data_IF_955802355949
#
_entry.id   IF_955802355949
#
_cell.length_a   1.000
_cell.length_b   1.000
_cell.length_c   1.000
_cell.angle_alpha   90.00
_cell.angle_beta   90.00
_cell.angle_gamma   90.00
#
_symmetry.space_group_name_H-M   'P 1'
#
loop_
_entity.id
_entity.type
_entity.pdbx_description
1 polymer ?
#
# COMPACT_ATOMS: atom_id res chain seq x y z
N UNK A 1 0.57 -18.57 23.18
CA UNK A 1 0.35 -18.15 22.21
C UNK A 1 0.95 -16.51 21.88
N UNK A 2 -0.38 -15.85 22.74
CA UNK A 2 -0.15 -13.93 22.77
C UNK A 2 1.39 -13.71 23.10
N UNK A 3 1.72 -14.25 24.56
CA UNK A 3 2.80 -14.14 24.96
C UNK A 3 4.22 -13.85 23.51
N UNK A 4 4.07 -15.29 23.19
CA UNK A 4 4.77 -15.25 22.29
C UNK A 4 5.55 -14.28 20.75
N UNK A 5 3.52 -14.01 20.66
CA UNK A 5 3.64 -13.01 19.31
C UNK A 5 4.35 -11.79 19.72
N UNK A 6 4.34 -11.16 21.41
CA UNK A 6 4.48 -10.16 21.61
C UNK A 6 6.10 -9.48 21.70
N UNK A 7 6.34 -11.09 21.95
CA UNK A 7 7.88 -10.65 21.76
C UNK A 7 8.54 -10.58 20.57
N UNK A 8 7.72 -11.63 19.76
CA UNK A 8 8.42 -11.49 18.10
C UNK A 8 8.46 -10.18 17.57
N UNK A 9 6.75 -9.29 18.32
CA UNK A 9 6.43 -7.86 17.43
C UNK A 9 7.84 -7.09 18.08
N UNK A 10 7.97 -7.29 19.87
CA UNK A 10 8.84 -6.64 20.01
C UNK A 10 9.80 -6.19 19.18
N UNK A 11 10.95 -7.09 19.10
CA UNK A 11 11.76 -7.96 18.03
C UNK A 11 11.75 -7.05 17.24
N UNK A 12 10.53 -7.03 16.21
CA UNK A 12 10.29 -6.76 14.52
C UNK A 12 9.94 -5.12 14.81
N UNK A 13 9.76 -4.51 15.75
CA UNK A 13 9.51 -3.01 16.06
C UNK A 13 10.98 -2.54 16.74
N UNK A 14 11.68 -3.41 16.92
CA UNK A 14 13.08 -2.82 17.20
C UNK A 14 13.96 -2.48 15.86
N UNK A 15 13.64 -3.78 15.31
CA UNK A 15 14.74 -3.71 14.08
C UNK A 15 14.20 -2.49 13.23
N UNK A 16 12.41 -2.47 12.58
CA UNK A 16 12.02 -1.80 12.15
C UNK A 16 13.22 -0.19 12.55
N UNK A 17 12.55 0.27 13.70
CA UNK A 17 12.37 1.54 14.10
C UNK A 17 13.45 1.93 14.13
N UNK A 18 14.59 0.96 14.47
CA UNK A 18 16.27 1.67 14.20
C UNK A 18 16.88 1.21 12.65
N UNK A 19 16.18 0.48 11.87
CA UNK A 19 16.44 0.86 10.51
C UNK A 19 15.76 1.84 9.76
N UNK A 20 14.71 2.54 10.42
CA UNK A 20 14.03 3.78 9.81
C UNK A 20 14.48 4.98 9.78
N UNK A 21 15.44 5.10 11.74
CA UNK A 21 16.58 6.22 11.42
C UNK A 21 17.42 6.29 10.72
N UNK A 22 18.37 5.10 10.99
CA UNK A 22 18.92 4.89 9.97
C UNK A 22 19.09 5.33 8.37
N UNK A 23 18.01 4.63 7.93
CA UNK A 23 17.96 4.50 6.72
C UNK A 23 17.49 5.99 6.16
N UNK A 24 16.36 6.61 7.04
CA UNK A 24 16.36 8.29 7.02
C UNK A 24 17.23 9.39 7.36
N UNK A 25 18.24 9.00 8.22
CA UNK A 25 19.39 9.63 8.09
C UNK A 25 20.45 9.40 6.49
N UNK A 26 20.87 8.04 6.59
CA UNK A 26 21.87 8.22 5.98
C UNK A 26 21.38 8.33 3.88
N UNK A 27 19.70 8.17 4.24
CA UNK A 27 19.08 8.73 3.35
C UNK A 27 19.39 10.12 2.40
N UNK A 28 19.49 11.25 3.71
CA UNK A 28 19.45 12.72 3.09
C UNK A 28 21.50 12.43 2.10
N UNK A 29 22.25 12.11 2.66
CA UNK A 29 23.03 11.59 1.67
C UNK A 29 22.65 11.67 0.34
N UNK A 30 21.66 10.90 0.44
CA UNK A 30 21.30 10.54 -1.60
C UNK A 30 20.43 11.55 -2.51
N UNK A 31 20.32 12.58 -1.58
CA UNK A 31 19.97 13.84 -2.16
C UNK A 31 20.36 15.12 -3.85
N UNK A 32 21.67 14.58 -3.88
CA UNK A 32 22.58 15.24 -4.65
C UNK A 32 22.42 14.28 -5.36
N UNK A 33 21.81 12.74 -5.63
CA UNK A 33 21.59 11.59 -6.49
C UNK A 33 20.59 11.86 -7.21
N UNK A 34 20.42 10.89 -8.19
CA UNK A 34 19.47 11.06 -9.03
C UNK A 34 18.13 10.76 -8.18
N UNK A 35 16.69 10.83 -8.35
CA UNK A 35 15.42 10.45 -8.09
C UNK A 35 15.53 8.91 -8.02
N UNK A 36 16.30 8.41 -9.47
CA UNK A 36 16.21 6.90 -8.69
C UNK A 36 16.85 5.78 -7.99
N UNK A 37 17.95 6.80 -7.33
CA UNK A 37 19.27 6.50 -6.81
C UNK A 37 18.20 6.76 -5.39
N UNK A 38 17.78 7.87 -5.07
CA UNK A 38 16.99 7.78 -3.65
C UNK A 38 16.22 6.76 -3.63
N UNK A 39 15.26 6.63 -4.46
CA UNK A 39 14.07 5.47 -4.36
C UNK A 39 14.40 4.43 -4.09
N UNK A 40 15.98 3.79 -4.88
CA UNK A 40 16.31 2.55 -4.46
C UNK A 40 17.04 2.64 -3.51
N UNK A 41 17.70 3.70 -2.66
CA UNK A 41 17.44 3.42 -1.18
C UNK A 41 16.68 3.32 -0.44
N UNK A 42 15.30 3.64 -0.47
CA UNK A 42 14.74 3.77 0.44
C UNK A 42 13.79 2.38 0.44
N UNK A 43 13.86 2.01 -1.08
CA UNK A 43 13.55 0.60 -1.60
C UNK A 43 13.84 -0.49 -0.92
N UNK A 44 15.18 -0.40 -0.68
CA UNK A 44 15.97 -1.41 0.09
C UNK A 44 15.22 -1.59 1.79
N UNK A 45 14.82 -0.55 2.02
CA UNK A 45 14.33 -0.79 3.70
C UNK A 45 13.17 -1.03 3.74
N UNK A 46 11.98 -0.63 2.73
CA UNK A 46 10.91 -1.32 2.62
C UNK A 46 10.83 -2.90 2.68
N UNK A 47 12.25 -3.39 1.60
CA UNK A 47 12.04 -5.25 1.48
C UNK A 47 12.36 -5.59 2.62
N UNK A 48 13.45 -4.85 3.51
CA UNK A 48 14.27 -5.29 4.37
C UNK A 48 13.29 -5.20 5.62
N UNK A 49 11.93 -4.62 5.31
CA UNK A 49 10.90 -4.19 6.63
C UNK A 49 9.69 -5.85 6.59
N UNK A 50 9.42 -5.79 4.73
CA UNK A 50 8.39 -7.02 4.74
C UNK A 50 9.56 -8.54 4.74
N UNK A 51 11.15 -8.62 5.10
CA UNK A 51 11.77 -9.69 5.12
C UNK A 51 11.83 -9.85 6.76
N UNK A 52 12.08 -9.22 7.12
CA UNK A 52 11.81 -9.23 8.66
C UNK A 52 10.36 -9.17 9.91
N UNK A 53 9.83 -8.60 8.92
CA UNK A 53 8.44 -9.04 9.56
C UNK A 53 8.02 -11.07 9.46
N UNK A 54 8.57 -11.33 8.19
CA UNK A 54 8.16 -12.55 7.76
C UNK A 54 9.08 -13.25 9.16
N UNK A 55 10.50 -13.44 8.92
CA UNK A 55 11.25 -14.05 10.37
C UNK A 55 11.01 -13.92 11.28
N UNK A 56 10.96 -12.65 12.08
CA UNK A 56 10.50 -12.40 13.63
C UNK A 56 9.12 -12.81 13.45
N UNK A 57 8.01 -12.14 13.16
CA UNK A 57 6.52 -12.79 12.89
C UNK A 57 5.95 -13.45 12.77
N UNK A 58 6.53 -14.21 11.87
CA UNK A 58 5.89 -15.33 10.80
C UNK A 58 5.03 -14.84 9.80
N UNK A 59 5.11 -13.47 9.55
CA UNK A 59 4.29 -12.81 9.11
C UNK A 59 4.40 -13.03 7.05
N UNK A 60 3.75 -13.74 6.25
CA UNK A 60 4.19 -14.71 4.74
C UNK A 60 3.33 -13.77 3.67
N UNK A 61 3.33 -13.98 2.81
CA UNK A 61 2.68 -12.95 1.73
C UNK A 61 2.49 -14.08 0.34
N UNK A 62 1.37 -13.85 -0.41
CA UNK A 62 1.10 -14.93 -1.65
C UNK A 62 0.59 -13.30 -2.46
N UNK A 63 1.23 -13.69 -3.71
CA UNK A 63 0.64 -12.68 -4.56
C UNK A 63 -0.06 -13.61 -5.97
N UNK A 64 -1.46 -12.81 -5.83
CA UNK A 64 -2.82 -13.73 -7.25
C UNK A 64 -2.52 -12.46 -8.04
N UNK A 65 -2.14 -13.26 -9.60
CA UNK A 65 -2.58 -12.12 -10.70
C UNK A 65 -1.35 -10.74 -10.80
N UNK A 66 0.40 -11.27 -10.56
CA UNK A 66 1.11 -11.01 -10.29
C UNK A 66 1.61 -10.71 -12.05
N UNK A 67 1.29 -11.64 -12.84
CA UNK A 67 0.91 -11.50 -14.59
C UNK A 67 0.40 -10.58 -15.49
N UNK A 68 -0.33 -9.84 -14.11
CA UNK A 68 -1.17 -9.07 -14.55
C UNK A 68 -0.47 -7.86 -14.66
N UNK A 69 0.75 -7.39 -13.94
CA UNK A 69 1.45 -5.96 -13.67
C UNK A 69 2.44 -6.13 -15.29
N UNK A 70 2.17 -5.08 -15.97
CA UNK A 70 2.85 -4.55 -17.29
C UNK A 70 3.68 -3.62 -16.63
N UNK A 71 5.27 -4.23 -16.44
CA UNK A 71 6.02 -2.87 -16.15
C UNK A 71 6.98 -2.13 -17.23
N UNK A 72 6.32 -2.05 -18.40
CA UNK A 72 6.21 -1.60 -19.13
C UNK A 72 5.67 -0.06 -19.16
N UNK A 73 4.92 0.08 -18.54
CA UNK A 73 3.59 1.25 -18.67
C UNK A 73 3.31 1.36 -17.15
N UNK A 74 3.18 2.81 -17.04
CA UNK A 74 2.82 3.22 -15.34
C UNK A 74 1.99 2.60 -15.25
N UNK A 75 1.49 2.84 -14.05
CA UNK A 75 -0.28 2.10 -13.52
C UNK A 75 -0.60 3.01 -12.34
N UNK A 76 -2.01 3.00 -11.97
CA UNK A 76 -2.54 3.56 -10.67
C UNK A 76 -2.78 2.42 -10.56
N UNK A 77 -2.82 2.36 -9.28
CA UNK A 77 -2.86 1.46 -8.14
C UNK A 77 -4.20 1.66 -6.93
N UNK A 78 -5.00 1.47 -7.25
CA UNK A 78 -6.25 1.18 -6.22
C UNK A 78 -6.28 0.61 -4.87
N UNK A 79 -6.46 0.52 -3.79
CA UNK A 79 -5.26 -0.61 -3.11
C UNK A 79 -6.51 -0.20 -1.46
N UNK A 80 -6.95 -1.38 -1.29
CA UNK A 80 -7.71 -1.60 0.30
C UNK A 80 -6.08 -1.20 1.15
N UNK A 81 -6.68 -0.47 2.20
CA UNK A 81 -5.96 -0.01 3.62
C UNK A 81 -6.30 -0.78 4.61
N UNK A 82 -5.79 -1.54 5.20
CA UNK A 82 -6.01 -2.33 6.46
C UNK A 82 -4.85 -2.07 7.53
N UNK A 83 -3.65 -2.15 6.94
CA UNK A 83 -2.54 -2.41 7.67
C UNK A 83 -1.04 -1.53 7.33
N UNK A 84 0.00 -1.18 8.10
CA UNK A 84 1.19 -0.89 7.60
C UNK A 84 1.76 -1.77 6.60
N UNK A 85 1.18 -2.55 6.45
CA UNK A 85 2.63 -3.95 5.68
C UNK A 85 2.30 -3.57 4.44
N UNK A 86 1.14 -3.51 3.82
CA UNK A 86 1.18 -3.18 2.64
C UNK A 86 2.08 -1.86 1.74
N UNK A 87 2.25 -0.66 2.87
CA UNK A 87 2.99 0.19 2.41
C UNK A 87 4.56 -0.12 2.00
N UNK A 88 5.04 -1.22 2.49
CA UNK A 88 6.17 -1.74 2.38
C UNK A 88 6.10 -3.00 0.99
N UNK A 89 5.08 -3.71 1.73
CA UNK A 89 4.81 -4.81 0.14
C UNK A 89 5.02 -4.45 -1.00
N UNK A 90 4.20 -3.11 -1.42
CA UNK A 90 3.88 -3.06 -2.41
C UNK A 90 4.80 -2.56 -3.24
N UNK A 91 6.02 -1.60 -2.44
CA UNK A 91 7.32 -1.32 -3.48
C UNK A 91 8.00 -2.80 -4.13
N UNK A 92 7.95 -4.35 -2.79
CA UNK A 92 8.41 -5.28 -3.66
C UNK A 92 7.78 -5.75 -4.83
N UNK A 93 6.60 -5.92 -4.96
CA UNK A 93 5.35 -6.32 -6.00
C UNK A 93 5.40 -5.45 -6.86
N UNK A 94 5.17 -4.18 -7.32
CA UNK A 94 5.20 -3.18 -8.26
C UNK A 94 6.30 -2.27 -9.08
N UNK A 95 6.54 -1.93 -9.70
CA UNK A 95 7.25 -1.00 -10.07
C UNK A 95 7.61 0.23 -9.20
N UNK A 96 8.53 1.18 -9.58
CA UNK A 96 8.87 2.15 -9.00
C UNK A 96 7.40 3.11 -8.43
N UNK A 97 7.19 3.75 -7.25
CA UNK A 97 5.68 4.01 -7.14
C UNK A 97 5.66 5.09 -6.07
N UNK A 98 4.57 6.16 -6.40
CA UNK A 98 4.69 7.39 -5.52
C UNK A 98 3.60 7.16 -4.72
N UNK A 99 3.46 7.58 -3.14
CA UNK A 99 2.37 6.90 -2.50
C UNK A 99 1.55 8.67 -2.29
N UNK A 100 0.27 8.32 -2.37
CA UNK A 100 -0.44 9.95 -2.01
C UNK A 100 -0.70 9.15 0.05
N UNK A 101 -0.15 10.47 0.25
CA UNK A 101 -0.21 10.03 1.80
C UNK A 101 -0.75 11.72 2.36
N UNK A 102 -0.83 12.25 3.36
CA UNK A 102 -1.28 12.47 4.40
C UNK A 102 -0.13 13.80 4.53
N UNK A 103 -0.21 14.51 4.46
CA UNK A 103 1.00 16.17 4.55
C UNK A 103 1.63 16.05 5.52
N UNK A 104 0.96 15.54 6.37
CA UNK A 104 1.71 15.80 7.95
C UNK A 104 2.27 15.05 8.79
N UNK A 105 2.17 13.78 8.16
CA UNK A 105 2.95 12.48 8.11
C UNK A 105 4.57 12.95 7.55
N UNK A 106 4.99 14.33 6.35
CA UNK A 106 6.25 14.49 5.97
C UNK A 106 6.52 15.05 7.43
N UNK A 107 6.26 15.44 8.49
CA UNK A 107 6.39 16.50 9.58
C UNK A 107 7.09 15.52 10.50
N UNK A 108 6.71 14.29 10.94
CA UNK A 108 7.14 13.37 11.74
C UNK A 108 8.89 12.91 11.68
N UNK A 109 9.91 12.68 12.35
CA UNK A 109 10.86 12.63 12.44
C UNK A 109 11.41 11.33 12.01
N UNK A 110 11.57 10.97 11.29
CA UNK A 110 12.94 10.02 10.78
C UNK A 110 12.10 9.29 9.70
N UNK A 111 10.66 9.14 10.06
CA UNK A 111 9.47 8.98 9.00
C UNK A 111 8.95 9.69 7.88
N UNK A 112 8.68 11.12 8.30
CA UNK A 112 8.84 11.93 7.00
C UNK A 112 10.13 12.36 6.25
N UNK A 113 10.85 12.45 7.03
CA UNK A 113 12.72 12.40 6.08
C UNK A 113 12.55 11.39 5.14
N UNK A 114 12.48 10.42 5.50
CA UNK A 114 12.83 9.20 4.66
C UNK A 114 11.58 8.92 3.97
N UNK A 115 10.03 9.31 3.73
CA UNK A 115 9.06 9.64 2.68
C UNK A 115 9.41 10.49 1.83
N UNK A 116 9.65 11.75 2.41
CA UNK A 116 10.22 12.60 1.27
C UNK A 116 10.94 12.38 -0.03
N UNK A 117 12.06 11.20 0.22
CA UNK A 117 12.92 10.92 -0.41
C UNK A 117 12.12 10.17 -1.60
N UNK A 118 10.90 9.60 -1.03
CA UNK A 118 10.38 8.75 -2.16
C UNK A 118 9.47 9.63 -2.58
N UNK A 119 9.63 11.06 -3.31
CA UNK A 119 8.78 11.68 -3.87
C UNK A 119 7.24 11.62 -3.77
N UNK A 120 6.79 11.63 -2.69
CA UNK A 120 5.06 11.31 -2.19
C UNK A 120 4.02 12.53 -2.74
N UNK A 121 2.76 12.14 -3.24
CA UNK A 121 1.94 12.93 -3.18
C UNK A 121 1.40 13.30 -2.15
N UNK A 122 1.79 14.49 -1.72
CA UNK A 122 1.29 15.07 0.03
C UNK A 122 0.23 15.84 0.38
N UNK A 123 -1.05 14.92 0.06
CA UNK A 123 -1.86 16.10 0.23
C UNK A 123 -2.57 16.24 1.49
N UNK A 124 -3.15 17.96 1.90
CA UNK A 124 -3.95 18.12 2.67
C UNK A 124 -5.68 17.88 2.89
N UNK A 125 -5.87 16.69 3.61
CA UNK A 125 -7.28 16.16 3.03
C UNK A 125 -8.47 17.24 3.90
N UNK A 126 -8.15 18.69 4.45
CA UNK A 126 -8.84 19.31 5.23
C UNK A 126 -9.29 20.15 4.27
N UNK A 127 -8.21 20.28 3.04
CA UNK A 127 -8.63 21.27 2.18
C UNK A 127 -9.52 21.03 0.72
N UNK A 128 -10.45 19.97 1.22
CA UNK A 128 -11.31 19.43 0.23
C UNK A 128 -11.13 19.62 -1.14
N UNK A 129 -11.55 20.39 -1.96
CA UNK A 129 -10.98 20.39 -3.33
C UNK A 129 -9.90 20.70 -3.80
N UNK A 130 -9.49 21.68 -3.19
CA UNK A 130 -8.28 22.15 -3.67
C UNK A 130 -6.92 20.65 -3.21
N UNK A 131 -7.10 19.67 -2.64
CA UNK A 131 -6.20 18.52 -1.81
C UNK A 131 -6.91 17.46 -3.26
N UNK A 132 -8.20 17.51 -3.70
CA UNK A 132 -8.38 16.86 -4.93
C UNK A 132 -7.60 17.20 -6.34
N UNK A 133 -7.99 18.59 -6.45
CA UNK A 133 -7.19 18.91 -7.53
C UNK A 133 -5.78 18.55 -7.90
N UNK A 134 -5.25 18.46 -6.13
CA UNK A 134 -4.00 18.44 -6.12
C UNK A 134 -3.04 16.90 -6.04
N UNK A 135 -4.11 16.17 -5.40
CA UNK A 135 -4.09 14.45 -6.18
C UNK A 135 -4.04 14.14 -7.43
N UNK A 136 -4.60 14.90 -8.17
CA UNK A 136 -5.14 14.52 -9.63
C UNK A 136 -4.24 14.84 -10.31
N UNK A 137 -3.54 16.25 -10.51
CA UNK A 137 -2.31 17.16 -11.18
C UNK A 137 -1.21 16.46 -10.60
N UNK A 138 -0.68 16.04 -9.30
CA UNK A 138 0.53 15.78 -9.06
C UNK A 138 0.68 14.11 -9.34
N UNK A 139 -0.77 13.38 -9.28
CA UNK A 139 -0.52 12.26 -9.59
C UNK A 139 -0.51 12.04 -11.25
N UNK A 140 -1.01 13.04 -12.29
CA UNK A 140 -0.87 12.55 -13.50
C UNK A 140 0.21 12.68 -13.79
N UNK A 141 1.27 14.37 -13.32
CA UNK A 141 2.37 13.97 -13.19
C UNK A 141 3.80 12.86 -13.47
N UNK A 142 3.28 11.90 -11.90
CA UNK A 142 3.95 10.80 -11.55
C UNK A 142 3.64 9.95 -12.76
N UNK A 143 2.53 9.57 -13.40
CA UNK A 143 2.25 9.03 -14.54
C UNK A 143 3.13 8.71 -15.73
N UNK A 144 3.33 10.11 -15.69
CA UNK A 144 3.76 10.63 -17.18
C UNK A 144 5.53 10.66 -16.81
N UNK A 145 5.72 10.71 -15.66
CA UNK A 145 7.55 10.38 -15.31
C UNK A 145 7.96 8.85 -15.33
N UNK A 146 6.72 8.19 -15.57
CA UNK A 146 6.77 6.73 -15.59
C UNK A 146 6.69 6.03 -14.20
N UNK A 147 6.31 6.78 -13.30
CA UNK A 147 6.05 6.41 -11.89
C UNK A 147 4.81 5.87 -11.80
N UNK A 148 4.75 4.69 -10.88
CA UNK A 148 3.08 4.61 -10.76
C UNK A 148 2.81 4.97 -9.14
N UNK A 149 1.25 5.88 -9.29
CA UNK A 149 0.88 5.84 -8.07
C UNK A 149 -0.11 4.91 -7.18
N UNK A 150 0.14 4.55 -6.05
CA UNK A 150 -0.58 4.30 -5.21
C UNK A 150 -1.79 4.88 -4.30
N UNK A 151 -3.04 4.73 -4.81
CA UNK A 151 -4.21 5.63 -4.15
C UNK A 151 -4.85 4.31 -2.76
N UNK A 152 -4.58 4.73 -1.74
CA UNK A 152 -5.95 4.22 -1.00
C UNK A 152 -7.14 4.74 -0.99
N UNK A 153 -8.11 4.43 -1.95
CA UNK A 153 -9.31 5.19 -1.88
C UNK A 153 -10.27 5.08 -0.57
N UNK A 154 -10.11 4.66 0.23
CA UNK A 154 -10.72 4.58 1.61
C UNK A 154 -10.43 6.18 2.34
N UNK A 155 -9.11 6.32 2.09
CA UNK A 155 -8.63 7.06 2.81
C UNK A 155 -7.81 7.18 4.21
N UNK A 156 -8.45 6.22 4.91
CA UNK A 156 -7.30 6.04 6.04
C UNK A 156 -7.60 3.91 6.21
N UNK A 157 -7.11 3.75 7.03
CA UNK A 157 -7.19 1.93 7.35
C UNK A 157 -7.77 1.28 7.79
N UNK A 158 -8.96 0.50 7.31
CA UNK A 158 -9.88 -0.17 7.63
C UNK A 158 -9.80 -1.50 8.75
N UNK A 159 -10.61 -1.65 9.70
CA UNK A 159 -10.76 -3.19 9.82
C UNK A 159 -10.82 -4.42 8.86
N UNK A 160 -10.32 -5.27 9.15
CA UNK A 160 -10.06 -6.74 8.43
C UNK A 160 -11.26 -7.09 7.68
N UNK A 161 -11.92 -7.41 6.83
CA UNK A 161 -13.22 -7.58 6.70
C UNK A 161 -14.28 -6.42 6.36
N UNK A 162 -13.87 -5.30 6.71
CA UNK A 162 -14.70 -4.33 6.28
C UNK A 162 -14.23 -3.38 5.30
N UNK A 163 -15.47 -2.86 4.67
CA UNK A 163 -14.87 -2.27 3.35
C UNK A 163 -15.14 -0.45 3.47
N UNK A 164 -14.65 0.30 3.47
CA UNK A 164 -14.79 1.98 4.17
C UNK A 164 -15.66 2.36 2.69
N UNK A 165 -15.78 3.75 2.90
CA UNK A 165 -16.27 4.73 1.91
C UNK A 165 -15.14 4.83 0.84
N UNK A 166 -15.55 4.62 -0.44
CA UNK A 166 -14.69 4.50 -1.49
C UNK A 166 -14.61 5.93 -1.76
N UNK A 167 -13.51 7.26 -1.77
CA UNK A 167 -13.31 7.91 -2.45
C UNK A 167 -13.24 8.09 -3.51
N UNK A 168 -13.56 9.22 -4.74
CA UNK A 168 -13.76 9.42 -6.16
C UNK A 168 -12.18 9.83 -6.41
N UNK A 169 -11.53 10.39 -5.60
CA UNK A 169 -10.32 11.18 -5.92
C UNK A 169 -9.29 10.37 -6.67
N UNK A 170 -9.03 8.35 -6.47
CA UNK A 170 -8.57 7.73 -7.11
C UNK A 170 -8.83 7.72 -8.44
N UNK A 171 -10.66 7.34 -8.53
CA UNK A 171 -11.19 7.33 -9.75
C UNK A 171 -10.86 9.09 -11.14
N UNK A 172 -10.88 10.00 -10.05
CA UNK A 172 -10.76 10.96 -11.51
C UNK A 172 -9.29 10.92 -11.48
N UNK A 173 -8.00 10.76 -10.80
CA UNK A 173 -6.91 10.55 -11.20
C UNK A 173 -6.62 9.53 -12.50
N UNK A 174 -7.76 8.13 -12.48
CA UNK A 174 -7.67 7.55 -13.55
C UNK A 174 -8.21 8.27 -14.93
N UNK A 175 -9.34 8.31 -14.69
CA UNK A 175 -10.08 8.87 -15.73
C UNK A 175 -9.39 10.51 -16.16
N UNK A 176 -8.56 11.46 -15.88
CA UNK A 176 -7.49 12.45 -16.14
C UNK A 176 -6.45 11.86 -17.18
N UNK A 177 -5.86 10.75 -16.04
CA UNK A 177 -4.28 10.43 -16.50
C UNK A 177 -4.80 9.24 -17.83
N UNK A 178 -5.69 9.05 -18.07
CA UNK A 178 -6.22 7.37 -18.79
C UNK A 178 -4.82 6.38 -18.57
N UNK A 179 -4.27 6.30 -17.22
CA UNK A 179 -3.75 4.86 -17.41
C UNK A 179 -4.79 3.63 -16.55
N UNK A 180 -3.73 3.10 -17.05
CA UNK A 180 -4.08 1.39 -16.59
C UNK A 180 -4.59 1.60 -14.80
N UNK A 181 -5.17 1.09 -14.84
CA UNK A 181 -5.89 1.04 -13.31
C UNK A 181 -5.68 -0.79 -12.85
N UNK A 182 -4.84 -0.57 -11.84
CA UNK A 182 -4.67 -1.81 -10.96
C UNK A 182 -5.38 -2.25 -9.84
N UNK A 183 -6.48 -3.12 -9.49
CA UNK A 183 -7.22 -2.99 -7.98
C UNK A 183 -6.80 -3.86 -7.27
N UNK A 184 -6.13 -3.62 -5.96
CA UNK A 184 -5.85 -4.70 -4.88
C UNK A 184 -6.26 -4.59 -3.73
N UNK A 185 -6.90 -5.89 -3.94
CA UNK A 185 -7.21 -7.09 -2.37
C UNK A 185 -6.30 -7.30 -1.77
N UNK A 186 -5.82 -7.80 -0.63
CA UNK A 186 -5.39 -8.58 0.57
C UNK A 186 -6.17 -8.60 1.77
N UNK A 187 -5.46 -9.36 2.78
CA UNK A 187 -6.18 -9.55 3.91
C UNK A 187 -4.85 -9.28 5.27
N UNK A 188 -4.44 -8.17 4.60
CA UNK A 188 -2.75 -7.80 5.77
C UNK A 188 -3.54 -7.70 7.50
N UNK A 189 -4.80 -6.76 7.27
CA UNK A 189 -5.17 -6.43 8.45
C UNK A 189 -5.55 -7.60 9.75
N UNK A 190 -5.81 -8.76 8.74
CA UNK A 190 -6.13 -10.11 10.13
C UNK A 190 -4.77 -10.47 10.71
N UNK A 191 -3.49 -10.11 10.01
CA UNK A 191 -2.28 -10.54 10.76
C UNK A 191 -1.16 -9.30 11.65
N UNK A 192 -1.73 -8.14 10.91
CA UNK A 192 -0.57 -6.95 11.04
C UNK A 192 -2.19 -5.77 11.32
N UNK A 193 -3.18 -6.02 12.07
CA UNK A 193 -4.15 -5.05 12.54
C UNK A 193 -4.06 -3.52 12.49
N UNK A 194 -4.80 -2.58 12.22
CA UNK A 194 -4.61 -1.20 12.50
C UNK A 194 -4.40 -1.06 13.74
N UNK A 195 -3.55 0.07 14.45
CA UNK A 195 -3.54 0.35 15.61
C UNK A 195 -3.04 -1.38 16.54
N UNK A 196 -2.82 -2.14 15.85
CA UNK A 196 -1.96 -3.36 16.84
C UNK A 196 -0.77 -3.37 16.59
N UNK A 197 -0.39 -2.97 17.97
CA UNK A 197 1.12 -3.70 18.36
C UNK A 197 1.47 -5.49 17.87
N UNK A 198 0.39 -6.04 18.05
CA UNK A 198 1.17 -7.64 17.61
C UNK A 198 0.34 -7.86 16.55
N UNK A 199 1.77 -8.30 15.82
CA UNK A 199 2.04 -9.16 14.56
C UNK A 199 1.61 -10.68 14.84
N UNK A 200 0.40 -11.33 13.93
CA UNK A 200 0.02 -12.77 14.07
C UNK A 200 0.86 -13.81 13.33
N UNK A 201 1.22 -14.60 13.25
CA UNK A 201 1.85 -15.15 11.76
C UNK A 201 0.79 -16.04 11.07
N UNK A 202 1.07 -15.95 9.72
CA UNK A 202 0.24 -16.08 8.77
C UNK A 202 0.70 -15.87 7.81
N UNK A 203 -0.70 -16.05 6.90
CA UNK A 203 0.10 -15.66 5.13
C UNK A 203 -0.97 -14.82 4.77
N UNK A 204 -0.98 -13.29 4.12
CA UNK A 204 -1.29 -12.28 3.48
C UNK A 204 -1.16 -12.97 2.27
N UNK A 205 -2.94 -13.09 1.47
CA UNK A 205 -2.75 -13.07 -0.06
C UNK A 205 -3.16 -11.67 -0.30
N UNK A 206 -2.29 -11.52 -1.54
CA UNK A 206 -2.62 -10.34 -2.36
C UNK A 206 -3.13 -10.51 -3.59
N UNK A 207 -4.31 -9.81 -3.73
CA UNK A 207 -5.51 -10.32 -5.14
C UNK A 207 -4.70 -9.15 -6.26
N UNK A 208 -4.69 -9.13 -7.11
CA UNK A 208 -4.00 -7.74 -7.94
C UNK A 208 -4.92 -8.08 -9.49
N UNK A 209 -6.35 -7.25 -9.71
CA UNK A 209 -7.18 -7.04 -10.63
C UNK A 209 -6.08 -7.27 -12.41
N UNK A 210 -7.02 -7.53 -13.12
CA UNK A 210 -6.07 -7.24 -14.41
C UNK A 210 -6.74 -5.55 -14.61
N UNK A 211 -5.35 -5.49 -15.66
CA UNK A 211 -5.48 -3.33 -15.64
C UNK A 211 -7.08 -3.13 -16.30
N UNK A 212 -7.54 -2.36 -15.38
CA UNK A 212 -8.95 -1.55 -15.79
C UNK A 212 -8.44 -0.62 -16.85
N UNK A 213 -9.15 -0.49 -18.39
CA UNK A 213 -8.70 0.49 -19.29
C UNK A 213 -9.82 1.34 -18.46
N UNK A 214 -9.15 2.75 -19.01
CA UNK A 214 -10.00 3.93 -18.20
C UNK A 214 -10.48 4.72 -19.01
N UNK A 215 -9.76 4.53 -20.78
CA UNK A 215 -9.94 5.50 -21.48
C UNK A 215 -10.79 5.98 -21.94
N UNK A 216 -12.19 5.68 -21.69
CA UNK A 216 -14.21 5.99 -22.07
C UNK A 216 -14.42 6.04 -21.00
N UNK A 217 -14.02 6.22 -19.72
CA UNK A 217 -14.82 5.76 -18.39
C UNK A 217 -14.80 6.93 -17.81
N UNK A 218 -16.11 7.59 -17.30
CA UNK A 218 -15.92 8.61 -16.28
C UNK A 218 -15.64 8.40 -14.86
N UNK A 219 -15.07 9.62 -14.16
CA UNK A 219 -14.42 9.15 -12.95
C UNK A 219 -15.88 7.70 -11.85
N UNK A 220 -17.06 8.44 -12.04
CA UNK A 220 -18.08 7.18 -10.83
C UNK A 220 -18.17 6.60 -11.84
N UNK A 221 -18.33 5.80 -13.08
CA UNK A 221 -18.23 4.79 -13.83
C UNK A 221 -16.66 3.31 -12.95
N UNK A 222 -15.42 4.31 -12.95
CA UNK A 222 -14.28 4.22 -12.70
C UNK A 222 -14.57 3.27 -11.05
N UNK A 223 -14.98 4.61 -10.09
CA UNK A 223 -15.40 4.72 -8.83
C UNK A 223 -16.08 3.76 -8.69
N UNK A 224 -17.36 2.89 -9.19
CA UNK A 224 -17.95 1.79 -8.86
C UNK A 224 -17.70 0.51 -9.11
N UNK A 225 -16.85 0.33 -10.15
CA UNK A 225 -16.18 -0.42 -10.72
C UNK A 225 -14.70 -0.94 -9.64
N UNK A 226 -14.32 -0.10 -8.97
CA UNK A 226 -13.61 -0.02 -7.88
C UNK A 226 -13.96 -0.47 -6.53
N UNK A 227 -15.20 0.08 -6.04
CA UNK A 227 -15.85 -0.34 -5.06
C UNK A 227 -17.14 -1.92 -5.03
N UNK A 228 -16.85 -2.26 -6.19
CA UNK A 228 -17.71 -3.74 -6.47
C UNK A 228 -16.78 -4.64 -6.66
N UNK A 229 -15.13 -4.51 -7.42
CA UNK A 229 -14.40 -5.07 -7.51
C UNK A 229 -13.99 -5.48 -5.73
N UNK A 230 -13.72 -4.35 -5.00
CA UNK A 230 -12.70 -4.77 -4.17
C UNK A 230 -13.82 -5.13 -2.79
N UNK A 231 -15.44 -4.84 -2.81
CA UNK A 231 -16.34 -5.40 -2.23
C UNK A 231 -15.97 -7.30 -2.52
N UNK A 232 -16.28 -7.57 -3.90
CA UNK A 232 -16.20 -8.79 -3.68
C UNK A 232 -15.08 -9.73 -3.52
N UNK A 233 -13.78 -9.06 -3.78
CA UNK A 233 -12.55 -9.34 -3.17
C UNK A 233 -12.61 -9.81 -1.18
N UNK A 234 -13.37 -8.61 -0.85
CA UNK A 234 -13.19 -9.37 0.45
C UNK A 234 -14.15 -10.36 1.39
N UNK A 235 -15.35 -10.48 -0.11
CA UNK A 235 -16.04 -11.59 1.02
C UNK A 235 -15.41 -13.10 0.66
N UNK A 236 -14.66 -13.03 -0.65
CA UNK A 236 -13.69 -14.32 -1.26
C UNK A 236 -12.09 -14.53 -0.09
N UNK A 237 -11.83 -13.64 0.36
CA UNK A 237 -10.34 -13.44 1.45
C UNK A 237 -11.50 -14.39 2.47
N UNK A 238 -12.36 -13.35 3.32
CA UNK A 238 -12.77 -14.25 4.42
C UNK A 238 -13.51 -15.84 4.72
N UNK A 239 -14.37 -15.85 3.46
CA UNK A 239 -14.13 -17.41 2.59
C UNK A 239 -12.96 -18.31 2.69
N UNK A 240 -11.68 -18.02 2.60
CA UNK A 240 -10.77 -18.87 2.32
C UNK A 240 -10.24 -18.65 3.83
N UNK A 241 -10.64 -17.79 4.88
CA UNK A 241 -10.15 -17.97 6.27
C UNK A 241 -10.88 -18.71 7.22
N UNK A 242 -12.42 -18.49 6.91
CA UNK A 242 -13.56 -19.89 7.49
C UNK A 242 -13.59 -21.10 7.31
N UNK A 243 -12.81 -21.50 6.01
CA UNK A 243 -12.46 -23.16 5.76
C UNK A 243 -11.00 -23.18 5.73
N UNK A 244 -10.08 -22.33 6.59
CA UNK A 244 -9.10 -22.59 6.98
C UNK A 244 -9.33 -23.03 8.59
N UNK A 245 -10.28 -22.18 9.22
CA UNK A 245 -10.02 -22.63 10.21
C UNK A 245 -11.01 -23.89 10.80
N UNK A 246 -12.21 -24.12 10.13
CA UNK A 246 -12.98 -25.03 10.15
C UNK A 246 -11.61 -26.52 9.75
N UNK A 247 -10.79 -26.61 8.84
CA UNK A 247 -9.86 -27.65 8.78
C UNK A 247 -8.98 -27.79 9.96
N UNK A 248 -8.33 -26.63 10.83
CA UNK A 248 -7.78 -27.18 12.20
C UNK A 248 -8.69 -27.14 13.35
N UNK A 249 -9.90 -27.36 13.26
CA UNK A 249 -10.90 -27.49 14.64
C UNK A 249 -11.11 -29.27 14.51
N UNK A 250 -11.19 -29.87 12.95
CA UNK A 250 -11.28 -31.37 12.93
C UNK A 250 -9.70 -32.21 12.78
N UNK A 251 -8.78 -31.70 13.54
CA UNK A 251 -7.63 -32.32 13.70
C UNK A 251 -7.07 -32.06 14.67
#
# INVERSE_FOLDING_TARGET
MKIIWFFRSVLFSIGQITTLILFSVLGQFTRPFSFATRYQFMHYWARFCVVWVRWTCGVKYRVHGAENINNNTAGLILARHESAWETFAFQAIFPRQAYVLKRELLKVPFFGWGMALLNPIAIDRAAGRKALNQLVSEGVERLEQGDWVVVFPEGTRMPAGELGKINIGGAMLASKAKAPVYLVAHNAGEFWPKNSFIKRPGCIDVYISKPLDTAEMSASEINQQVESWLSQHLSSAQASADAKEEIHHKS
#
